data_IF_593514469455
#
_entry.id   IF_593514469455
#
_cell.length_a   1.000
_cell.length_b   1.000
_cell.length_c   1.000
_cell.angle_alpha   90.00
_cell.angle_beta   90.00
_cell.angle_gamma   90.00
#
_symmetry.space_group_name_H-M   'P 1'
#
loop_
_entity.id
_entity.type
_entity.pdbx_description
1 polymer ?
#
# COMPACT_ATOMS: atom_id res chain seq x y z
N UNK A 1 -40.06 44.84 3.47
CA UNK A 1 -39.01 44.68 2.45
C UNK A 1 -38.26 45.96 3.00
N UNK A 2 -38.33 47.10 3.11
CA UNK A 2 -37.52 47.93 3.72
C UNK A 2 -36.39 47.58 5.12
N UNK A 3 -36.79 46.71 6.21
CA UNK A 3 -36.05 46.17 6.66
C UNK A 3 -35.24 45.63 6.81
N UNK A 4 -34.88 44.30 5.58
CA UNK A 4 -34.01 43.81 5.21
C UNK A 4 -32.81 44.48 4.13
N UNK A 5 -32.94 45.56 3.80
CA UNK A 5 -32.22 46.50 3.18
C UNK A 5 -32.11 47.82 3.70
N UNK A 6 -31.30 47.94 4.90
CA UNK A 6 -31.28 49.34 5.22
C UNK A 6 -30.43 49.99 4.49
N UNK A 7 -29.44 49.48 3.47
CA UNK A 7 -28.94 50.10 2.42
C UNK A 7 -29.01 50.02 0.99
N UNK A 8 -30.69 49.61 1.02
CA UNK A 8 -31.24 49.47 -0.48
C UNK A 8 -30.16 48.40 -1.17
N UNK A 9 -29.93 48.67 -2.60
CA UNK A 9 -29.12 47.37 -3.16
C UNK A 9 -27.88 48.11 -2.46
N UNK A 10 -27.19 48.46 -1.57
CA UNK A 10 -25.79 48.30 -1.43
C UNK A 10 -25.49 47.78 -0.28
N UNK A 11 -26.67 46.93 0.26
CA UNK A 11 -26.97 46.37 1.68
C UNK A 11 -26.08 45.05 1.78
N UNK A 12 -25.98 43.98 0.25
CA UNK A 12 -25.21 43.41 0.42
C UNK A 12 -23.69 43.47 0.60
N UNK A 13 -23.37 44.04 -0.78
CA UNK A 13 -22.07 44.74 -0.14
C UNK A 13 -21.56 45.56 0.85
N UNK A 14 -22.20 46.13 1.58
CA UNK A 14 -22.21 47.10 2.69
C UNK A 14 -22.06 45.48 4.19
N UNK A 15 -22.97 44.98 4.02
CA UNK A 15 -22.44 43.74 4.99
C UNK A 15 -21.58 42.58 4.65
N UNK A 16 -20.79 42.49 3.49
CA UNK A 16 -19.44 41.86 3.36
C UNK A 16 -18.40 42.65 3.92
N UNK A 17 -18.69 44.11 3.73
CA UNK A 17 -17.50 44.72 4.04
C UNK A 17 -17.48 44.68 5.68
N UNK A 18 -18.76 44.95 6.26
CA UNK A 18 -19.11 45.07 7.26
C UNK A 18 -18.16 43.54 8.62
N UNK A 19 -18.63 42.78 7.47
CA UNK A 19 -18.08 40.89 8.03
C UNK A 19 -16.32 40.99 8.11
N UNK A 20 -16.06 41.77 7.08
CA UNK A 20 -14.59 41.40 6.77
C UNK A 20 -13.87 42.38 8.13
N UNK A 21 -14.00 43.25 8.75
CA UNK A 21 -13.65 43.89 9.83
C UNK A 21 -14.28 43.69 10.95
N UNK A 22 -15.41 43.38 11.27
CA UNK A 22 -16.32 43.18 12.56
C UNK A 22 -15.56 42.76 13.29
N UNK A 23 -14.80 41.73 13.43
CA UNK A 23 -13.92 41.06 14.61
C UNK A 23 -12.98 42.05 15.18
N UNK A 24 -12.36 42.74 14.70
CA UNK A 24 -10.86 43.34 14.78
C UNK A 24 -11.61 44.56 15.33
N UNK A 25 -12.60 45.57 14.57
CA UNK A 25 -12.97 46.76 15.39
C UNK A 25 -13.22 45.93 16.86
N UNK A 26 -14.26 45.31 16.96
CA UNK A 26 -14.55 44.76 18.24
C UNK A 26 -13.83 44.24 18.69
N UNK A 27 -12.56 43.62 18.59
CA UNK A 27 -11.26 43.77 19.32
C UNK A 27 -10.43 44.76 19.87
N UNK A 28 -10.77 45.79 19.20
CA UNK A 28 -10.38 47.28 19.46
C UNK A 28 -11.57 48.25 20.58
N UNK A 29 -12.50 47.62 20.68
CA UNK A 29 -12.98 48.47 21.29
C UNK A 29 -13.40 47.90 22.95
N UNK A 30 -13.24 46.44 22.84
CA UNK A 30 -12.65 45.53 24.12
C UNK A 30 -11.00 45.93 24.45
N UNK A 31 -10.23 45.93 23.62
CA UNK A 31 -9.08 46.62 23.94
C UNK A 31 -9.11 47.83 24.84
N UNK A 32 -9.74 49.09 24.35
CA UNK A 32 -10.01 50.15 24.80
C UNK A 32 -11.25 50.50 26.49
N UNK A 33 -11.53 49.45 26.54
CA UNK A 33 -12.70 49.05 27.71
C UNK A 33 -11.64 48.75 28.90
N UNK A 34 -10.50 47.81 28.33
CA UNK A 34 -10.07 46.94 29.43
C UNK A 34 -8.52 47.94 29.74
N UNK A 35 -7.91 48.91 28.58
CA UNK A 35 -7.35 49.69 28.87
C UNK A 35 -7.48 50.92 30.08
N UNK A 36 -9.20 50.91 29.91
CA UNK A 36 -10.12 52.10 30.59
C UNK A 36 -10.13 51.66 32.28
N UNK A 37 -10.06 50.22 32.65
CA UNK A 37 -10.22 49.66 33.59
C UNK A 37 -9.02 49.14 34.76
N UNK A 38 -7.89 48.89 33.85
CA UNK A 38 -6.44 49.00 34.48
C UNK A 38 -5.25 49.65 33.52
N UNK A 39 -5.11 50.56 33.61
CA UNK A 39 -3.54 51.49 33.30
C UNK A 39 -2.49 50.49 32.82
N UNK A 40 -2.43 49.85 33.40
CA UNK A 40 -1.64 48.46 33.50
C UNK A 40 -1.19 47.57 32.32
N UNK A 41 -2.78 47.36 31.45
CA UNK A 41 -3.06 46.56 30.85
C UNK A 41 -2.53 47.17 29.16
N UNK A 42 -3.01 48.60 29.79
CA UNK A 42 -3.02 49.65 27.89
C UNK A 42 -1.67 49.03 27.61
N UNK A 43 -0.12 49.23 28.43
CA UNK A 43 0.94 48.19 27.63
C UNK A 43 0.97 47.04 26.89
N UNK A 44 0.08 45.80 27.73
CA UNK A 44 0.13 44.62 27.35
C UNK A 44 -0.62 44.51 26.46
N UNK A 45 -1.60 45.37 25.86
CA UNK A 45 -2.96 45.15 25.21
C UNK A 45 -2.31 45.93 23.73
N UNK A 46 -1.58 46.57 23.45
CA UNK A 46 -0.80 46.88 22.52
C UNK A 46 0.63 46.33 22.18
N UNK A 47 1.09 46.09 21.18
CA UNK A 47 2.15 45.04 20.76
C UNK A 47 3.16 45.07 21.23
N UNK A 48 3.55 44.00 21.79
CA UNK A 48 4.85 43.95 22.79
C UNK A 48 5.94 44.47 21.91
N UNK A 49 7.19 44.84 22.52
CA UNK A 49 8.81 45.05 22.09
C UNK A 49 9.07 43.91 21.51
N UNK A 50 9.11 42.30 21.94
CA UNK A 50 9.30 41.40 21.72
C UNK A 50 8.42 40.68 20.29
N UNK A 51 7.36 41.54 19.93
CA UNK A 51 6.47 40.80 18.87
C UNK A 51 7.34 41.96 17.44
N UNK A 52 7.43 43.13 17.94
CA UNK A 52 8.24 44.08 16.78
C UNK A 52 9.52 43.40 16.72
N UNK A 53 10.09 43.24 17.53
CA UNK A 53 11.66 42.45 17.29
C UNK A 53 11.42 41.49 16.45
N UNK A 54 10.73 40.27 16.69
CA UNK A 54 10.15 39.17 15.83
C UNK A 54 9.89 39.55 14.34
N UNK A 55 8.87 40.33 14.25
CA UNK A 55 8.54 41.18 12.68
C UNK A 55 9.51 41.31 11.89
N UNK A 56 10.83 42.56 12.90
CA UNK A 56 12.02 43.01 12.03
C UNK A 56 12.85 42.14 11.63
N UNK A 57 12.62 40.26 12.01
CA UNK A 57 13.34 39.76 11.66
C UNK A 57 13.03 38.96 10.28
N UNK A 58 12.03 39.04 9.62
CA UNK A 58 11.17 38.66 8.90
C UNK A 58 11.32 39.92 7.35
N UNK A 59 11.09 39.51 6.61
CA UNK A 59 10.57 40.33 5.24
C UNK A 59 9.01 40.69 5.03
N UNK A 60 9.05 41.71 5.47
CA UNK A 60 7.59 42.55 6.29
C UNK A 60 6.66 42.30 4.94
N UNK A 61 5.61 41.77 4.98
CA UNK A 61 4.67 41.98 4.15
C UNK A 61 3.25 42.30 4.95
N UNK A 62 2.50 43.35 4.36
CA UNK A 62 1.41 43.99 4.71
C UNK A 62 0.43 42.85 4.54
N UNK A 63 0.41 41.92 4.28
CA UNK A 63 -0.66 40.60 4.21
C UNK A 63 -0.91 39.47 5.26
N UNK A 64 0.76 39.76 5.92
CA UNK A 64 0.72 38.69 6.76
C UNK A 64 0.18 38.04 8.02
N UNK A 65 -0.09 37.18 8.53
CA UNK A 65 -1.07 36.28 9.68
C UNK A 65 0.16 37.35 10.64
N UNK A 66 1.15 37.66 11.15
CA UNK A 66 2.09 38.20 12.00
C UNK A 66 1.35 40.07 11.79
N UNK A 67 1.46 40.56 11.08
CA UNK A 67 0.86 42.24 10.88
C UNK A 67 -0.61 41.82 10.93
N UNK A 68 -1.27 41.06 10.91
CA UNK A 68 -2.72 41.00 10.93
C UNK A 68 -3.14 41.07 12.05
N UNK A 69 -2.39 40.09 13.38
CA UNK A 69 -2.43 39.89 14.12
C UNK A 69 -2.23 41.06 15.29
N UNK A 70 -1.49 42.22 14.77
CA UNK A 70 -1.72 43.40 15.84
C UNK A 70 -2.75 44.06 15.91
N UNK A 71 -2.88 45.22 16.68
CA UNK A 71 -4.45 45.84 17.15
C UNK A 71 -4.61 47.28 15.79
N UNK A 72 -5.74 46.87 15.81
CA UNK A 72 -6.28 47.34 14.42
C UNK A 72 -5.77 48.82 14.61
N UNK A 73 -5.40 49.87 15.54
CA UNK A 73 -5.41 50.96 15.72
C UNK A 73 -4.39 51.16 17.28
N UNK A 74 -3.89 52.22 17.37
CA UNK A 74 -3.13 52.18 19.01
C UNK A 74 -4.12 52.26 19.92
N UNK A 75 -3.77 51.24 21.09
CA UNK A 75 -4.99 51.09 22.21
C UNK A 75 -4.95 52.35 22.94
N UNK A 76 -5.58 53.15 23.48
CA UNK A 76 -5.66 53.99 24.63
C UNK A 76 -6.98 53.68 25.40
N UNK A 77 -7.29 54.31 26.77
CA UNK A 77 -8.67 54.35 27.66
C UNK A 77 -9.42 54.97 26.55
N UNK A 78 -10.69 54.96 26.49
CA UNK A 78 -12.03 55.36 26.27
C UNK A 78 -11.71 55.86 25.11
N UNK A 79 -10.70 55.63 24.01
CA UNK A 79 -10.38 56.63 22.93
C UNK A 79 -11.52 56.01 21.48
N UNK A 80 -12.38 56.85 20.78
CA UNK A 80 -13.20 56.27 19.82
C UNK A 80 -12.11 55.62 18.43
N UNK A 81 -12.73 55.23 17.63
CA UNK A 81 -11.79 54.51 16.69
C UNK A 81 -11.07 55.80 15.63
N UNK A 82 -10.47 56.25 15.06
CA UNK A 82 -9.79 57.26 14.24
C UNK A 82 -9.68 56.34 13.04
N UNK A 83 -10.87 56.77 11.81
CA UNK A 83 -10.72 56.13 10.46
C UNK A 83 -10.05 56.67 9.74
N UNK A 84 -9.05 57.77 9.60
CA UNK A 84 -8.14 58.25 8.85
C UNK A 84 -6.81 58.35 8.88
N UNK A 85 -6.57 57.83 9.97
CA UNK A 85 -4.91 57.24 9.82
C UNK A 85 -4.40 56.78 11.74
N UNK A 86 -3.50 55.97 11.77
CA UNK A 86 -3.22 55.00 12.60
C UNK A 86 -3.85 53.66 12.64
N UNK A 87 -4.53 53.48 11.63
CA UNK A 87 -4.66 52.13 11.15
C UNK A 87 -3.90 51.18 10.23
N UNK A 88 -4.16 49.99 11.04
CA UNK A 88 -3.10 49.00 11.11
C UNK A 88 -2.90 48.49 9.31
N UNK A 89 -1.86 48.85 8.77
CA UNK A 89 -1.42 48.86 7.01
C UNK A 89 -2.38 47.28 6.42
N UNK A 90 -2.07 46.39 7.55
CA UNK A 90 -2.94 45.24 7.12
C UNK A 90 -4.82 45.17 6.78
N UNK A 91 -4.61 46.51 7.47
CA UNK A 91 -6.47 46.17 7.58
C UNK A 91 -6.80 47.53 7.19
N UNK A 92 -5.80 48.59 6.53
CA UNK A 92 -6.17 49.64 6.00
C UNK A 92 -7.18 49.45 5.00
N UNK A 93 -6.78 48.78 3.65
CA UNK A 93 -7.64 48.88 2.80
C UNK A 93 -9.56 48.09 3.09
N UNK A 94 -9.57 47.13 4.19
CA UNK A 94 -10.73 46.52 4.68
C UNK A 94 -11.11 47.73 5.34
N UNK A 95 -10.68 48.54 6.13
CA UNK A 95 -10.87 50.03 6.30
C UNK A 95 -11.97 50.75 5.79
N UNK A 96 -10.60 50.67 4.87
CA UNK A 96 -11.48 52.17 3.47
C UNK A 96 -13.00 51.58 3.38
N UNK A 97 -12.67 50.05 2.86
CA UNK A 97 -14.15 49.83 2.16
C UNK A 97 -15.32 49.48 2.94
N UNK A 98 -14.73 48.89 4.53
CA UNK A 98 -16.05 49.55 5.54
C UNK A 98 -16.44 50.98 5.39
N UNK A 99 -15.54 52.02 5.36
CA UNK A 99 -15.82 53.48 5.91
C UNK A 99 -16.65 53.59 4.76
N UNK A 100 -16.47 53.14 3.20
CA UNK A 100 -17.01 53.62 2.15
C UNK A 100 -18.46 52.91 2.03
N UNK A 101 -18.84 51.93 2.24
CA UNK A 101 -19.94 50.66 1.86
C UNK A 101 -20.73 51.35 2.92
N UNK A 102 -20.36 51.64 4.47
CA UNK A 102 -21.20 51.18 5.75
C UNK A 102 -21.63 52.52 6.53
N UNK A 103 -20.97 53.95 6.07
CA UNK A 103 -20.54 55.09 6.84
C UNK A 103 -20.94 55.95 5.94
N UNK A 104 -21.60 57.29 6.54
CA UNK A 104 -21.45 58.48 6.05
C UNK A 104 -19.99 58.88 5.37
N UNK A 105 -19.44 59.62 4.81
CA UNK A 105 -18.87 60.34 3.80
C UNK A 105 -17.90 61.66 4.98
N UNK A 106 -18.76 61.99 6.30
CA UNK A 106 -18.44 63.16 7.10
C UNK A 106 -18.16 62.29 8.34
N UNK A 107 -18.11 61.03 8.50
CA UNK A 107 -17.56 60.00 9.67
C UNK A 107 -15.93 59.87 9.75
N UNK A 108 -14.91 60.10 10.01
CA UNK A 108 -14.04 60.72 10.54
C UNK A 108 -13.12 59.48 11.84
N UNK A 109 -14.43 59.20 12.82
CA UNK A 109 -13.99 58.95 14.18
C UNK A 109 -15.21 57.77 14.26
N UNK A 110 -15.38 56.54 14.87
CA UNK A 110 -16.10 55.68 15.34
C UNK A 110 -16.18 55.25 16.72
N UNK A 111 -16.94 55.85 17.58
CA UNK A 111 -17.26 55.68 18.67
C UNK A 111 -18.44 54.26 19.27
N UNK A 112 -17.96 53.18 20.20
CA UNK A 112 -19.02 52.20 20.72
C UNK A 112 -20.17 52.09 20.17
N UNK A 113 -20.92 53.27 20.69
CA UNK A 113 -22.27 53.37 20.82
C UNK A 113 -22.66 53.46 18.84
N UNK A 114 -21.61 54.36 18.35
CA UNK A 114 -22.01 54.01 16.74
C UNK A 114 -21.99 52.56 16.07
N UNK A 115 -20.68 52.36 16.91
CA UNK A 115 -20.40 50.98 16.38
C UNK A 115 -21.67 49.87 16.50
N UNK A 116 -22.60 50.10 17.65
CA UNK A 116 -23.47 48.97 18.16
C UNK A 116 -24.58 49.54 17.66
N UNK A 117 -24.99 50.25 17.03
CA UNK A 117 -26.29 50.84 16.09
C UNK A 117 -26.23 50.46 14.77
N UNK A 118 -24.68 50.44 14.30
CA UNK A 118 -24.50 50.19 12.87
C UNK A 118 -24.37 48.36 12.92
N UNK A 119 -24.43 48.19 13.61
CA UNK A 119 -24.32 46.52 14.13
C UNK A 119 -26.24 46.24 14.05
N UNK A 120 -26.45 46.80 14.65
CA UNK A 120 -28.06 46.75 14.89
C UNK A 120 -28.69 46.67 13.69
N UNK A 121 -28.78 47.41 13.02
CA UNK A 121 -29.23 47.62 11.63
C UNK A 121 -28.81 46.58 10.90
N UNK A 122 -27.91 45.79 10.56
CA UNK A 122 -27.95 44.70 9.74
C UNK A 122 -28.32 43.45 10.63
N UNK A 123 -28.62 43.40 11.60
CA UNK A 123 -29.58 42.15 12.06
C UNK A 123 -30.40 41.49 11.76
N UNK A 124 -31.59 42.02 10.67
CA UNK A 124 -32.69 41.78 9.94
C UNK A 124 -31.68 40.77 8.48
N UNK A 125 -30.89 41.57 8.07
CA UNK A 125 -30.08 40.75 7.01
C UNK A 125 -29.39 39.66 7.33
N UNK A 126 -28.61 39.60 8.51
CA UNK A 126 -27.71 38.62 8.87
C UNK A 126 -28.56 37.25 9.44
N UNK A 127 -30.04 37.59 9.74
CA UNK A 127 -31.19 36.76 10.37
C UNK A 127 -31.67 36.13 8.85
N UNK A 128 -31.80 36.56 7.67
CA UNK A 128 -32.22 36.43 6.60
C UNK A 128 -31.42 35.66 6.04
N UNK A 129 -30.18 35.65 5.95
CA UNK A 129 -28.83 35.35 5.57
C UNK A 129 -28.40 33.88 6.01
N UNK A 130 -29.29 33.69 7.50
CA UNK A 130 -28.57 32.26 7.88
C UNK A 130 -29.65 31.41 7.51
N UNK A 131 -30.72 31.84 7.25
CA UNK A 131 -32.23 30.87 7.25
C UNK A 131 -31.87 30.27 5.69
N UNK A 132 -30.72 30.68 4.53
CA UNK A 132 -30.67 30.43 3.51
C UNK A 132 -30.82 28.46 3.24
N UNK A 133 -31.35 28.47 2.61
CA UNK A 133 -31.94 26.75 2.67
C UNK A 133 -30.15 25.90 1.89
N UNK A 134 -30.21 24.78 2.25
CA UNK A 134 -28.61 24.15 2.29
C UNK A 134 -29.04 23.11 0.97
N UNK A 135 -29.38 23.51 -0.13
CA UNK A 135 -30.02 22.66 -1.29
C UNK A 135 -28.95 22.93 -2.20
N UNK A 136 -29.02 22.39 -3.33
CA UNK A 136 -27.47 21.88 -4.32
C UNK A 136 -27.86 22.94 -5.69
N UNK A 137 -29.41 23.58 -5.41
CA UNK A 137 -29.18 24.62 -6.45
C UNK A 137 -29.30 25.75 -5.98
N UNK A 138 -28.56 26.09 -4.35
CA UNK A 138 -27.91 27.39 -4.08
C UNK A 138 -26.57 27.60 -5.11
N UNK A 139 -26.11 27.00 -5.62
CA UNK A 139 -24.72 26.81 -6.00
C UNK A 139 -24.87 27.45 -7.37
N UNK A 140 -26.32 27.60 -7.94
CA UNK A 140 -26.23 27.97 -9.29
C UNK A 140 -26.39 29.61 -9.48
N UNK A 141 -26.12 30.22 -10.69
CA UNK A 141 -26.16 31.99 -10.53
C UNK A 141 -27.36 32.07 -10.59
N UNK A 142 -27.88 33.39 -10.18
CA UNK A 142 -28.97 34.02 -10.05
C UNK A 142 -30.14 33.66 -11.45
N UNK A 143 -29.65 34.16 -12.22
CA UNK A 143 -29.75 34.07 -13.61
C UNK A 143 -30.74 32.68 -14.03
N UNK A 144 -29.83 31.95 -13.74
CA UNK A 144 -30.18 30.19 -13.72
C UNK A 144 -31.43 29.57 -12.89
N UNK A 145 -30.85 29.97 -11.73
CA UNK A 145 -32.52 29.99 -10.50
C UNK A 145 -33.68 30.78 -11.49
N UNK A 146 -33.68 31.83 -11.39
CA UNK A 146 -34.69 32.33 -12.35
C UNK A 146 -35.32 31.65 -13.43
N UNK A 147 -34.66 31.39 -14.18
CA UNK A 147 -35.05 30.41 -15.16
C UNK A 147 -35.86 29.62 -15.21
N UNK A 148 -35.13 28.77 -14.13
CA UNK A 148 -36.06 27.21 -13.35
C UNK A 148 -37.13 27.26 -12.77
N UNK A 149 -37.15 28.69 -12.45
CA UNK A 149 -38.98 28.97 -11.58
C UNK A 149 -39.69 28.96 -12.67
N UNK A 150 -39.44 28.94 -13.73
CA UNK A 150 -40.73 28.70 -14.63
C UNK A 150 -41.21 27.22 -14.72
N UNK A 151 -42.82 27.73 -14.36
CA UNK A 151 -43.41 26.40 -13.93
C UNK A 151 -44.14 26.11 -15.34
N UNK A 152 -43.60 26.39 -16.90
CA UNK A 152 -43.32 25.61 -18.44
C UNK A 152 -42.36 24.45 -18.26
N UNK A 153 -41.28 24.69 -17.73
CA UNK A 153 -40.26 23.78 -17.44
C UNK A 153 -40.52 22.58 -16.48
N UNK A 154 -41.07 23.02 -15.87
CA UNK A 154 -41.89 21.86 -14.63
C UNK A 154 -42.73 20.47 -15.60
N UNK A 155 -43.93 21.22 -16.42
CA UNK A 155 -45.03 21.34 -17.11
C UNK A 155 -44.47 20.26 -17.91
N UNK A 156 -43.26 20.64 -18.91
CA UNK A 156 -42.61 19.84 -19.93
C UNK A 156 -42.13 18.56 -19.32
N UNK A 157 -41.24 19.19 -18.63
CA UNK A 157 -40.33 17.95 -17.48
C UNK A 157 -41.59 16.78 -17.14
N UNK A 158 -42.67 17.00 -16.17
CA UNK A 158 -43.48 15.97 -16.16
C UNK A 158 -44.69 15.28 -17.07
N UNK A 159 -44.47 16.15 -18.02
CA UNK A 159 -44.91 15.11 -19.52
C UNK A 159 -44.23 14.20 -20.07
N UNK A 160 -42.61 14.96 -19.65
CA UNK A 160 -41.95 13.74 -20.35
C UNK A 160 -41.72 12.73 -20.02
N UNK A 161 -41.98 12.37 -18.23
CA UNK A 161 -41.89 11.95 -17.01
C UNK A 161 -42.92 10.60 -17.58
N UNK A 162 -44.31 11.45 -17.60
CA UNK A 162 -45.50 10.62 -18.59
C UNK A 162 -45.22 9.73 -19.70
N UNK A 163 -44.54 9.79 -20.42
CA UNK A 163 -44.05 9.59 -21.64
C UNK A 163 -43.04 8.50 -21.46
N UNK A 164 -42.26 8.52 -20.62
CA UNK A 164 -41.83 7.39 -20.27
C UNK A 164 -42.09 6.62 -19.00
N UNK A 165 -42.98 6.77 -18.40
CA UNK A 165 -43.84 5.88 -17.72
C UNK A 165 -45.08 5.40 -18.80
N UNK A 166 -45.75 5.32 -19.69
CA UNK A 166 -46.41 4.99 -20.25
C UNK A 166 -45.92 3.77 -20.99
N UNK A 167 -44.61 3.49 -21.00
CA UNK A 167 -43.86 2.56 -21.51
C UNK A 167 -42.88 1.65 -20.44
N UNK A 168 -42.75 2.69 -19.43
CA UNK A 168 -42.30 1.46 -18.60
C UNK A 168 -42.54 -0.32 -17.68
N UNK A 169 -43.70 -0.40 -18.73
CA UNK A 169 -43.67 -1.87 -18.39
C UNK A 169 -43.01 -2.66 -19.47
N UNK A 170 -43.16 -2.39 -20.59
CA UNK A 170 -42.19 -2.44 -21.90
C UNK A 170 -41.21 -2.58 -21.65
N UNK A 171 -40.67 -1.27 -21.07
CA UNK A 171 -39.08 -1.38 -20.59
C UNK A 171 -38.66 -2.39 -20.04
N UNK A 172 -39.28 -2.68 -18.59
CA UNK A 172 -38.69 -3.63 -17.83
C UNK A 172 -39.05 -5.15 -18.16
N UNK A 173 -40.07 -5.07 -19.02
CA UNK A 173 -40.31 -6.33 -19.44
C UNK A 173 -38.79 -6.87 -20.72
N UNK A 174 -38.35 -5.96 -21.28
CA UNK A 174 -36.91 -6.01 -21.83
C UNK A 174 -35.79 -6.55 -20.82
N UNK A 175 -36.12 -6.22 -19.43
CA UNK A 175 -35.03 -6.54 -18.84
C UNK A 175 -35.25 -7.99 -18.50
N UNK A 176 -36.16 -8.50 -18.27
CA UNK A 176 -36.87 -10.03 -18.30
C UNK A 176 -36.44 -10.53 -19.26
N UNK A 177 -36.75 -10.04 -20.38
CA UNK A 177 -36.41 -10.76 -21.98
C UNK A 177 -34.97 -10.95 -21.97
N UNK A 178 -34.48 -10.11 -21.56
CA UNK A 178 -32.56 -10.20 -21.53
C UNK A 178 -32.15 -11.24 -20.73
N UNK A 179 -32.75 -11.18 -20.01
CA UNK A 179 -32.28 -12.00 -18.52
C UNK A 179 -32.88 -13.74 -19.19
N UNK A 180 -34.04 -14.25 -19.95
CA UNK A 180 -34.31 -15.11 -20.28
C UNK A 180 -33.40 -15.35 -21.06
N UNK A 181 -33.25 -15.05 -22.20
CA UNK A 181 -31.87 -15.38 -23.47
C UNK A 181 -31.03 -15.55 -23.09
N UNK A 182 -30.60 -14.82 -22.04
CA UNK A 182 -29.35 -15.31 -21.28
C UNK A 182 -29.32 -16.46 -20.94
N UNK A 183 -29.85 -16.91 -19.62
CA UNK A 183 -30.41 -18.37 -19.02
C UNK A 183 -30.25 -19.02 -20.61
N UNK A 184 -31.50 -18.97 -21.11
CA UNK A 184 -31.56 -20.30 -22.43
C UNK A 184 -30.60 -20.59 -23.24
N UNK A 185 -29.32 -19.24 -23.33
CA UNK A 185 -28.31 -19.22 -23.99
C UNK A 185 -27.39 -19.74 -22.89
N UNK A 186 -27.35 -19.55 -21.85
CA UNK A 186 -25.93 -20.17 -20.82
C UNK A 186 -26.24 -21.02 -19.55
N UNK A 187 -27.33 -21.12 -19.07
CA UNK A 187 -27.87 -21.92 -18.26
C UNK A 187 -27.21 -22.78 -17.34
N UNK A 188 -27.25 -23.94 -18.78
CA UNK A 188 -26.37 -25.25 -18.72
C UNK A 188 -25.03 -25.03 -18.55
N UNK A 189 -24.19 -24.43 -19.55
CA UNK A 189 -23.21 -23.91 -19.22
C UNK A 189 -22.70 -23.17 -17.70
N UNK A 190 -23.42 -22.66 -16.96
CA UNK A 190 -23.24 -22.48 -15.75
C UNK A 190 -23.44 -23.42 -14.78
N UNK A 191 -24.35 -24.02 -14.59
CA UNK A 191 -25.32 -24.98 -13.65
C UNK A 191 -23.77 -26.05 -14.02
N UNK A 192 -23.37 -26.52 -14.86
CA UNK A 192 -22.14 -27.57 -15.24
C UNK A 192 -20.81 -27.07 -14.70
N UNK A 193 -20.54 -25.88 -14.47
CA UNK A 193 -19.44 -24.71 -14.00
C UNK A 193 -19.61 -24.52 -12.34
N UNK A 194 -20.52 -24.29 -11.82
CA UNK A 194 -20.71 -23.83 -10.78
C UNK A 194 -21.36 -24.18 -9.82
N UNK A 195 -22.61 -25.02 -10.47
CA UNK A 195 -23.09 -26.41 -9.38
C UNK A 195 -22.05 -26.79 -9.35
N UNK A 196 -22.50 -28.28 -10.23
CA UNK A 196 -21.52 -29.70 -10.00
C UNK A 196 -20.27 -29.92 -10.68
N UNK A 197 -19.71 -28.55 -11.20
CA UNK A 197 -18.14 -28.79 -11.54
C UNK A 197 -18.05 -29.86 -12.74
N UNK A 198 -18.78 -30.27 -13.46
CA UNK A 198 -19.30 -31.11 -14.34
C UNK A 198 -18.28 -31.22 -15.30
N UNK A 199 -17.82 -30.03 -15.91
CA UNK A 199 -16.85 -29.92 -17.47
C UNK A 199 -15.52 -29.98 -16.69
N UNK A 200 -15.33 -29.49 -15.61
CA UNK A 200 -13.91 -29.40 -14.68
C UNK A 200 -13.56 -31.32 -14.59
N UNK A 201 -14.27 -31.90 -14.06
CA UNK A 201 -13.83 -33.20 -13.12
C UNK A 201 -14.05 -34.11 -14.61
N UNK A 202 -14.85 -33.95 -15.56
CA UNK A 202 -14.86 -34.78 -16.42
C UNK A 202 -14.16 -34.28 -17.89
N UNK A 203 -13.79 -33.32 -17.86
CA UNK A 203 -12.75 -32.45 -18.99
C UNK A 203 -13.10 -33.14 -20.24
N UNK A 204 -13.95 -33.08 -20.46
CA UNK A 204 -14.59 -33.27 -21.54
C UNK A 204 -14.58 -31.81 -22.76
N UNK A 205 -14.88 -30.97 -22.06
CA UNK A 205 -14.99 -29.37 -21.95
C UNK A 205 -14.02 -28.24 -21.12
N UNK A 206 -13.50 -27.41 -21.20
CA UNK A 206 -12.65 -26.58 -20.33
C UNK A 206 -13.59 -25.80 -19.63
N UNK A 207 -13.71 -26.50 -18.37
CA UNK A 207 -14.14 -25.48 -17.30
C UNK A 207 -14.38 -23.62 -17.38
N UNK A 208 -15.32 -22.98 -17.25
CA UNK A 208 -15.34 -21.46 -17.66
C UNK A 208 -14.05 -20.44 -17.15
N UNK A 209 -13.72 -21.29 -15.69
CA UNK A 209 -12.85 -20.52 -14.85
C UNK A 209 -11.47 -20.87 -15.08
N UNK A 210 -11.22 -22.05 -16.13
CA UNK A 210 -9.92 -22.42 -16.90
C UNK A 210 -9.74 -21.40 -17.88
N UNK A 211 -8.40 -20.66 -17.80
CA UNK A 211 -8.52 -19.37 -18.85
C UNK A 211 -7.00 -19.80 -19.83
N UNK A 212 -6.40 -20.97 -19.28
CA UNK A 212 -5.43 -21.51 -20.48
C UNK A 212 -4.95 -22.83 -20.02
N UNK A 213 -3.74 -22.81 -20.98
CA UNK A 213 -2.58 -23.66 -20.30
C UNK A 213 -1.13 -23.15 -20.43
N UNK A 214 -0.90 -23.23 -19.09
CA UNK A 214 0.65 -22.65 -18.73
C UNK A 214 2.05 -23.74 -19.51
N UNK A 215 2.87 -23.35 -19.69
CA UNK A 215 4.09 -23.90 -20.36
C UNK A 215 5.32 -23.71 -19.57
N UNK A 216 6.01 -24.44 -18.44
CA UNK A 216 6.97 -24.09 -18.10
C UNK A 216 7.32 -25.29 -16.85
N UNK A 217 8.72 -25.01 -17.47
CA UNK A 217 9.56 -26.55 -16.89
C UNK A 217 9.26 -27.31 -16.96
N UNK A 218 9.18 -27.49 -18.40
CA UNK A 218 9.00 -28.86 -19.09
C UNK A 218 7.55 -29.36 -18.75
N UNK A 219 6.29 -28.99 -17.88
CA UNK A 219 5.20 -28.92 -17.28
C UNK A 219 4.47 -28.49 -18.43
N UNK A 220 3.15 -28.66 -18.75
CA UNK A 220 1.77 -28.03 -18.94
C UNK A 220 0.83 -27.99 -17.79
N UNK A 221 0.42 -27.26 -17.76
CA UNK A 221 -0.81 -26.48 -16.23
C UNK A 221 -1.75 -26.20 -16.85
N UNK A 222 -3.10 -27.21 -16.33
CA UNK A 222 -4.21 -26.76 -17.03
C UNK A 222 -5.15 -26.72 -15.98
N UNK A 223 -4.61 -26.10 -14.98
CA UNK A 223 -5.40 -25.81 -14.25
C UNK A 223 -4.95 -24.15 -13.50
N UNK A 224 -5.25 -23.57 -14.47
CA UNK A 224 -4.96 -21.80 -14.37
C UNK A 224 -5.99 -20.68 -14.69
N UNK A 225 -6.30 -20.39 -13.87
CA UNK A 225 -7.49 -19.48 -13.57
C UNK A 225 -6.38 -17.78 -13.55
N UNK A 226 -7.63 -17.32 -14.22
CA UNK A 226 -7.35 -15.32 -14.35
C UNK A 226 -7.46 -14.95 -12.89
N UNK A 227 -6.18 -13.54 -12.66
CA UNK A 227 -6.76 -13.66 -11.05
C UNK A 227 -6.98 -12.03 -11.59
N UNK A 228 -8.20 -11.49 -10.63
CA UNK A 228 -8.86 -9.98 -10.41
C UNK A 228 -7.52 -8.76 -10.05
N UNK A 229 -7.66 -9.91 -8.52
CA UNK A 229 -6.91 -8.65 -7.39
C UNK A 229 -5.89 -9.64 -6.82
N UNK A 230 -4.98 -9.59 -7.38
CA UNK A 230 -3.63 -10.25 -6.53
C UNK A 230 -3.57 -10.87 -4.88
N UNK A 231 -3.57 -9.28 -4.39
CA UNK A 231 -3.56 -9.03 -3.52
C UNK A 231 -4.11 -9.51 -2.18
N UNK A 232 -5.99 -9.44 -2.42
CA UNK A 232 -7.03 -10.76 -2.31
C UNK A 232 -6.79 -11.71 -2.20
N UNK A 233 -6.16 -12.26 -3.74
CA UNK A 233 -6.53 -13.59 -4.52
C UNK A 233 -5.31 -14.35 -3.28
N UNK A 234 -3.87 -13.75 -2.80
CA UNK A 234 -3.00 -14.59 -2.07
C UNK A 234 -3.35 -15.05 -0.94
N UNK A 235 -4.38 -13.97 -0.02
CA UNK A 235 -4.61 -14.75 1.10
C UNK A 235 -5.40 -15.54 1.52
N UNK A 236 -6.21 -16.05 0.34
CA UNK A 236 -7.52 -17.14 0.76
C UNK A 236 -6.94 -18.04 0.06
N UNK A 237 -5.89 -18.55 -1.40
CA UNK A 237 -5.17 -19.39 -2.02
C UNK A 237 -4.51 -20.27 -1.20
N UNK A 238 -3.94 -20.03 -0.17
CA UNK A 238 -2.92 -20.25 0.78
C UNK A 238 -4.02 -21.88 1.29
N UNK A 239 -5.47 -21.52 1.50
CA UNK A 239 -6.18 -22.48 2.03
C UNK A 239 -6.41 -23.43 1.03
N UNK A 240 -6.01 -23.45 -0.28
CA UNK A 240 -6.51 -24.15 -1.22
C UNK A 240 -6.29 -25.70 -1.23
N UNK A 241 -4.65 -25.90 -0.60
CA UNK A 241 -2.85 -26.42 0.12
C UNK A 241 -2.90 -27.13 -1.62
N UNK A 242 -3.36 -26.08 -2.67
CA UNK A 242 -2.13 -26.69 -4.28
C UNK A 242 -0.62 -25.64 -4.44
N UNK A 243 0.31 -26.02 -4.54
CA UNK A 243 1.46 -25.33 -5.03
C UNK A 243 1.03 -24.43 -5.95
N UNK A 244 0.66 -23.56 -6.03
CA UNK A 244 0.67 -22.73 -6.59
C UNK A 244 1.65 -21.09 -7.28
N UNK A 245 1.45 -20.99 -8.66
CA UNK A 245 2.58 -20.24 -8.98
C UNK A 245 1.68 -19.36 -10.31
N UNK A 246 2.08 -17.73 -9.28
CA UNK A 246 1.14 -16.99 -10.31
C UNK A 246 2.15 -15.71 -11.46
N UNK A 247 1.10 -15.84 -12.91
CA UNK A 247 2.63 -15.47 -13.86
C UNK A 247 1.95 -13.56 -13.55
N UNK A 248 3.01 -12.95 -14.26
CA UNK A 248 1.87 -11.32 -15.03
C UNK A 248 2.51 -12.03 -16.26
N UNK A 249 1.40 -11.92 -17.43
CA UNK A 249 1.11 -12.44 -18.67
C UNK A 249 1.06 -10.97 -19.34
N UNK A 250 2.20 -10.83 -20.52
CA UNK A 250 2.10 -9.57 -21.26
C UNK A 250 2.06 -10.47 -22.53
N UNK A 251 1.77 -9.77 -23.77
CA UNK A 251 1.26 -9.58 -25.15
C UNK A 251 2.65 -9.12 -25.60
N UNK A 252 3.07 -9.79 -26.58
CA UNK A 252 4.23 -8.92 -27.29
C UNK A 252 3.26 -8.11 -28.31
N UNK A 253 2.00 -8.73 -29.20
CA UNK A 253 1.55 -8.11 -30.18
C UNK A 253 0.40 -6.81 -29.98
N UNK A 254 0.36 -6.82 -28.04
CA UNK A 254 -0.69 -5.43 -27.54
C UNK A 254 0.05 -5.30 -26.34
N UNK A 255 -0.21 -4.04 -25.89
CA UNK A 255 0.09 -4.10 -24.60
C UNK A 255 -0.87 -4.28 -23.48
N UNK A 256 -1.50 -5.21 -23.90
CA UNK A 256 -2.24 -6.11 -22.90
C UNK A 256 -1.59 -6.90 -21.93
N UNK A 257 -1.82 -6.53 -20.41
CA UNK A 257 -1.62 -7.24 -19.77
C UNK A 257 -2.41 -8.02 -18.83
N UNK A 258 -2.22 -9.30 -18.34
CA UNK A 258 -3.16 -10.39 -17.16
C UNK A 258 -2.37 -11.16 -16.19
N UNK A 259 -2.78 -11.10 -15.09
CA UNK A 259 -2.50 -12.28 -14.08
C UNK A 259 -3.24 -13.22 -13.98
N UNK A 260 -2.46 -14.28 -13.86
CA UNK A 260 -2.59 -16.11 -13.82
C UNK A 260 -2.16 -16.07 -12.49
N UNK A 261 -3.27 -17.33 -12.13
CA UNK A 261 -2.62 -18.58 -10.62
C UNK A 261 -2.81 -19.63 -11.77
N UNK A 262 -1.46 -20.72 -12.11
CA UNK A 262 -1.61 -21.90 -12.31
C UNK A 262 -0.93 -22.78 -11.19
N UNK A 263 -2.09 -23.56 -10.67
CA UNK A 263 -1.77 -25.04 -9.70
C UNK A 263 -0.99 -25.80 -10.49
N UNK A 264 0.22 -26.23 -9.86
CA UNK A 264 1.28 -27.16 -10.26
C UNK A 264 0.90 -28.78 -9.48
N UNK A 265 0.05 -29.82 -9.95
CA UNK A 265 0.00 -30.79 -8.96
C UNK A 265 0.57 -31.94 -9.19
N UNK A 266 1.10 -32.21 -10.21
CA UNK A 266 2.26 -33.15 -10.52
C UNK A 266 3.72 -32.82 -10.43
N UNK A 267 4.58 -33.76 -10.71
CA UNK A 267 5.95 -33.45 -10.78
C UNK A 267 6.91 -32.95 -9.49
N UNK A 268 8.02 -32.33 -9.69
CA UNK A 268 8.99 -31.78 -8.32
C UNK A 268 8.91 -30.49 -8.60
N UNK A 269 9.32 -29.66 -7.51
CA UNK A 269 9.12 -28.09 -7.37
C UNK A 269 10.47 -27.39 -8.10
N UNK A 270 11.85 -28.18 -8.74
CA UNK A 270 12.70 -28.08 -9.84
C UNK A 270 13.23 -26.22 -9.69
N UNK A 271 13.52 -25.79 -10.74
CA UNK A 271 14.20 -24.73 -10.54
C UNK A 271 12.75 -23.76 -10.85
N UNK A 272 11.25 -24.00 -10.28
CA UNK A 272 10.65 -22.70 -10.00
C UNK A 272 10.59 -21.58 -8.89
N UNK A 273 10.92 -20.88 -9.44
CA UNK A 273 11.54 -19.46 -8.73
C UNK A 273 11.50 -18.15 -9.61
N UNK A 274 10.67 -17.11 -8.73
CA UNK A 274 10.03 -16.02 -8.85
C UNK A 274 11.16 -15.30 -9.95
N UNK A 275 10.79 -14.57 -11.07
CA UNK A 275 11.39 -14.34 -11.97
C UNK A 275 11.43 -15.09 -13.03
N UNK A 276 10.83 -16.49 -12.88
CA UNK A 276 11.74 -17.53 -13.87
C UNK A 276 10.43 -16.73 -15.17
N UNK A 277 10.28 -17.23 -16.30
CA UNK A 277 9.44 -17.08 -18.07
C UNK A 277 8.92 -18.73 -18.39
N UNK A 278 7.69 -18.39 -18.74
CA UNK A 278 7.33 -19.06 -19.52
C UNK A 278 6.27 -19.07 -20.70
N UNK A 279 5.32 -19.84 -21.29
CA UNK A 279 4.36 -19.17 -22.16
C UNK A 279 3.04 -20.08 -21.86
N UNK A 280 2.11 -19.08 -21.65
CA UNK A 280 1.01 -19.35 -20.98
C UNK A 280 -0.19 -18.98 -22.84
N UNK A 281 -1.05 -20.11 -23.32
CA UNK A 281 -2.09 -19.64 -24.29
C UNK A 281 -3.28 -19.81 -23.58
N UNK A 282 -3.59 -18.69 -24.07
CA UNK A 282 -5.33 -18.27 -23.79
C UNK A 282 -6.45 -19.51 -24.51
N UNK A 283 -7.78 -19.50 -23.78
CA UNK A 283 -8.61 -20.15 -24.47
C UNK A 283 -8.57 -20.02 -26.01
N UNK A 284 -8.51 -18.40 -26.36
CA UNK A 284 -8.67 -18.49 -27.95
C UNK A 284 -7.28 -19.25 -28.73
N UNK A 285 -6.19 -19.83 -27.90
CA UNK A 285 -5.04 -20.26 -28.48
C UNK A 285 -4.23 -18.96 -29.02
N UNK A 286 -3.79 -17.78 -28.26
CA UNK A 286 -3.35 -16.75 -28.34
C UNK A 286 -1.70 -17.14 -27.42
N UNK A 287 -0.78 -17.08 -27.65
CA UNK A 287 0.23 -16.91 -26.38
C UNK A 287 0.88 -15.19 -26.30
N UNK A 288 1.18 -15.89 -24.52
CA UNK A 288 1.07 -14.57 -23.87
C UNK A 288 2.86 -15.42 -22.89
N UNK A 289 3.83 -14.30 -22.83
CA UNK A 289 4.81 -14.20 -22.21
C UNK A 289 4.51 -14.19 -20.74
N UNK A 290 4.88 -15.68 -19.68
CA UNK A 290 4.15 -15.47 -18.45
C UNK A 290 5.56 -15.57 -17.63
N UNK A 291 5.58 -14.72 -16.58
CA UNK A 291 6.73 -14.72 -15.87
C UNK A 291 6.47 -14.73 -14.15
N UNK A 292 6.78 -15.62 -13.78
CA UNK A 292 6.71 -15.79 -12.19
C UNK A 292 6.88 -14.73 -11.34
N UNK A 293 5.93 -14.16 -10.52
CA UNK A 293 5.51 -13.33 -9.47
C UNK A 293 5.70 -13.43 -8.38
N UNK A 294 5.07 -14.19 -7.94
CA UNK A 294 5.02 -14.87 -7.02
C UNK A 294 4.50 -16.86 -6.63
N UNK A 295 4.62 -17.02 -5.50
CA UNK A 295 4.51 -18.79 -5.43
C UNK A 295 4.24 -18.45 -3.85
N UNK A 296 2.98 -19.59 -3.84
CA UNK A 296 2.55 -20.19 -2.82
C UNK A 296 3.08 -21.85 -2.88
N UNK A 297 3.92 -22.00 -1.83
CA UNK A 297 4.62 -23.56 -1.84
C UNK A 297 3.42 -24.25 -0.74
N UNK A 298 3.28 -25.36 -1.61
CA UNK A 298 2.36 -26.55 -0.88
C UNK A 298 3.17 -27.81 -1.18
N UNK A 299 2.74 -29.08 -1.00
CA UNK A 299 3.36 -30.11 -1.21
C UNK A 299 2.42 -30.36 -2.78
N UNK A 300 3.68 -31.13 -3.44
CA UNK A 300 3.33 -31.23 -5.20
C UNK A 300 3.22 -32.75 -4.83
N UNK A 301 3.57 -33.67 -4.56
CA UNK A 301 3.28 -34.72 -4.47
C UNK A 301 4.22 -35.58 -3.24
N UNK A 302 3.78 -36.70 -2.69
CA UNK A 302 4.29 -37.40 -1.58
C UNK A 302 5.72 -37.94 -2.23
N UNK A 303 6.25 -38.34 -3.63
CA UNK A 303 7.69 -38.76 -3.31
C UNK A 303 8.45 -37.62 -3.31
N UNK A 304 7.94 -36.39 -3.87
CA UNK A 304 8.60 -35.06 -3.41
C UNK A 304 8.90 -34.65 -2.21
N UNK A 305 7.60 -34.52 -1.16
CA UNK A 305 7.62 -34.63 0.53
C UNK A 305 8.71 -35.40 1.25
N UNK A 306 9.16 -36.57 0.77
CA UNK A 306 10.54 -37.20 1.28
C UNK A 306 11.74 -36.24 0.65
N UNK A 307 11.75 -35.58 0.06
CA UNK A 307 13.24 -35.16 -0.03
C UNK A 307 12.95 -33.75 0.51
N UNK A 308 12.14 -33.49 0.66
CA UNK A 308 11.81 -31.69 1.49
C UNK A 308 12.58 -31.67 2.92
N UNK A 309 12.94 -32.50 3.84
CA UNK A 309 13.75 -31.94 4.77
C UNK A 309 15.16 -32.21 4.89
N UNK A 310 15.48 -32.97 3.49
CA UNK A 310 16.90 -32.61 3.08
C UNK A 310 17.33 -31.47 2.60
N UNK A 311 16.38 -30.99 1.51
CA UNK A 311 16.98 -30.18 0.64
C UNK A 311 16.99 -28.71 1.98
N UNK A 312 16.10 -28.60 2.80
CA UNK A 312 15.91 -27.48 3.91
C UNK A 312 16.79 -27.74 4.88
N UNK A 313 17.74 -28.52 5.48
CA UNK A 313 19.05 -28.95 5.56
C UNK A 313 19.75 -28.28 5.01
N UNK A 314 20.08 -28.64 3.56
CA UNK A 314 21.52 -28.29 2.64
C UNK A 314 21.21 -27.06 2.55
N UNK A 315 19.77 -26.49 2.58
CA UNK A 315 19.83 -24.33 2.48
C UNK A 315 20.15 -24.14 3.79
N UNK A 316 20.05 -24.37 4.85
CA UNK A 316 20.48 -24.35 5.86
C UNK A 316 22.17 -23.93 6.20
N UNK A 317 22.67 -25.40 5.77
CA UNK A 317 24.28 -25.35 5.85
C UNK A 317 24.67 -23.89 5.01
N UNK A 318 24.14 -24.22 3.40
CA UNK A 318 24.51 -23.20 2.36
C UNK A 318 24.51 -21.60 2.91
N UNK A 319 23.89 -21.67 3.67
CA UNK A 319 23.01 -20.01 4.67
C UNK A 319 24.09 -19.93 5.35
N UNK A 320 24.40 -21.18 6.81
CA UNK A 320 26.00 -20.92 7.60
C UNK A 320 26.73 -20.61 6.82
N UNK A 321 26.80 -21.90 5.75
CA UNK A 321 28.79 -21.48 5.16
C UNK A 321 29.05 -19.99 4.97
N UNK A 322 27.41 -19.29 4.21
CA UNK A 322 27.11 -18.29 3.42
C UNK A 322 27.65 -16.93 4.54
N UNK A 323 26.86 -17.04 5.41
CA UNK A 323 26.75 -16.26 7.37
C UNK A 323 28.72 -16.36 7.79
N UNK A 324 29.03 -17.41 7.60
CA UNK A 324 30.47 -17.94 8.21
C UNK A 324 31.56 -17.26 7.21
N UNK A 325 31.47 -17.31 5.67
CA UNK A 325 32.19 -16.47 4.80
C UNK A 325 32.48 -14.95 5.15
N UNK A 326 30.89 -14.56 5.34
CA UNK A 326 30.72 -13.48 5.65
C UNK A 326 31.25 -12.48 6.39
N UNK A 327 31.15 -13.39 8.08
CA UNK A 327 31.51 -13.07 9.42
C UNK A 327 33.36 -13.21 9.13
N UNK A 328 33.55 -14.15 8.12
CA UNK A 328 35.27 -14.08 7.98
C UNK A 328 35.96 -13.25 7.36
N UNK A 329 35.34 -12.59 5.91
CA UNK A 329 35.19 -11.15 5.29
C UNK A 329 35.29 -10.21 6.11
N UNK A 330 34.65 -9.94 6.92
CA UNK A 330 34.26 -8.91 7.69
C UNK A 330 35.33 -8.94 8.75
N UNK A 331 35.94 -9.95 9.40
CA UNK A 331 36.79 -9.97 10.11
C UNK A 331 38.43 -10.29 9.42
N UNK A 332 38.43 -10.29 8.28
CA UNK A 332 39.82 -10.22 7.23
C UNK A 332 39.91 -8.47 6.64
N UNK A 333 38.59 -7.87 6.38
CA UNK A 333 38.68 -6.66 6.48
C UNK A 333 38.80 -5.74 7.74
N UNK A 334 38.44 -6.19 8.88
CA UNK A 334 38.45 -5.49 9.84
C UNK A 334 40.48 -5.72 10.34
N UNK A 335 41.11 -6.76 9.86
CA UNK A 335 42.32 -6.91 9.97
C UNK A 335 42.96 -5.98 9.51
N UNK A 336 42.57 -5.86 7.98
CA UNK A 336 43.50 -4.98 7.11
C UNK A 336 42.84 -3.59 7.38
N UNK A 337 41.83 -3.20 7.76
CA UNK A 337 41.48 -1.88 8.15
C UNK A 337 42.70 -1.80 9.26
N UNK A 338 42.84 -2.26 10.31
CA UNK A 338 43.54 -2.09 11.57
C UNK A 338 45.38 -2.21 11.06
N UNK A 339 45.58 -2.80 10.03
CA UNK A 339 46.41 -2.84 9.55
C UNK A 339 46.96 -1.69 8.83
N UNK A 340 46.05 -0.95 7.79
CA UNK A 340 46.27 -0.05 6.94
C UNK A 340 46.21 1.29 8.29
N UNK A 341 45.67 1.46 9.38
CA UNK A 341 45.38 2.26 10.48
C UNK A 341 47.17 2.55 11.09
N UNK A 342 47.49 1.33 11.23
CA UNK A 342 49.15 0.71 11.81
C UNK A 342 50.57 1.34 10.86
N UNK A 343 49.62 1.22 9.33
CA UNK A 343 51.10 1.19 8.32
C UNK A 343 50.84 2.62 8.23
N UNK A 344 50.20 3.57 8.44
CA UNK A 344 49.57 4.72 8.25
C UNK A 344 50.19 5.66 9.50
N UNK A 345 50.30 5.44 10.54
CA UNK A 345 51.68 5.79 11.80
C UNK A 345 53.18 5.56 11.62
N UNK A 346 53.54 4.60 10.84
CA UNK A 346 54.81 4.14 10.48
C UNK A 346 55.11 5.11 9.30
N UNK A 347 54.48 5.61 8.09
CA UNK A 347 54.71 6.42 7.35
C UNK A 347 55.22 8.20 7.58
N UNK A 348 54.49 8.46 8.86
CA UNK A 348 54.67 9.55 9.39
C UNK A 348 56.21 9.76 10.01
N UNK A 349 56.31 8.59 10.95
CA UNK A 349 58.19 8.83 11.39
C UNK A 349 58.84 8.63 10.83
N UNK A 350 58.63 7.61 9.97
CA UNK A 350 60.14 7.56 8.69
C UNK A 350 60.45 8.84 7.87
N UNK A 351 59.94 10.06 7.87
CA UNK A 351 60.24 10.63 7.34
C UNK A 351 61.53 12.40 8.24
N UNK A 352 61.78 11.95 9.49
CA UNK A 352 62.88 12.95 10.41
C UNK A 352 63.98 11.72 10.49
N UNK A 353 64.86 11.06 10.02
CA UNK A 353 66.60 10.81 10.26
C UNK A 353 67.26 9.99 9.57
N UNK A 354 68.29 10.37 9.76
CA UNK A 354 69.63 9.52 9.01
C UNK A 354 69.79 8.29 9.42
N UNK A 355 70.78 7.16 8.76
CA UNK A 355 70.83 5.95 8.86
C UNK A 355 71.82 5.71 10.24
N UNK A 356 71.87 4.91 10.80
CA UNK A 356 72.49 4.06 11.81
C UNK A 356 72.24 3.94 13.18
N UNK A 357 71.49 3.37 13.60
CA UNK A 357 71.48 2.97 14.83
C UNK A 357 70.27 1.48 15.50
N UNK A 358 70.79 0.28 16.62
CA UNK A 358 70.05 -0.31 16.02
C UNK A 358 68.53 -0.67 16.18
N UNK A 359 67.81 -1.83 15.88
CA UNK A 359 66.19 -2.18 15.91
C UNK A 359 65.80 -2.56 17.72
N UNK A 360 65.06 -1.74 18.27
CA UNK A 360 64.49 -1.88 19.57
C UNK A 360 63.40 -3.12 18.95
N UNK A 361 62.99 -3.80 20.14
CA UNK A 361 61.96 -5.51 19.91
C UNK A 361 60.60 -4.75 19.72
N UNK A 362 59.29 -5.30 18.78
CA UNK A 362 57.91 -5.35 18.76
C UNK A 362 57.18 -5.95 19.82
N UNK A 363 56.37 -4.64 19.87
CA UNK A 363 55.62 -4.48 21.52
C UNK A 363 54.10 -5.98 21.46
N UNK A 364 53.77 -6.17 22.43
CA UNK A 364 53.15 -7.79 22.02
C UNK A 364 51.92 -7.60 21.91
N UNK A 365 51.73 -8.89 20.75
CA UNK A 365 50.38 -8.96 20.24
C UNK A 365 49.43 -9.24 21.52
N UNK A 366 48.47 -9.03 21.87
CA UNK A 366 47.30 -9.30 22.62
C UNK A 366 46.89 -10.79 21.92
N UNK A 367 47.45 -11.74 22.49
CA UNK A 367 47.38 -13.44 22.73
C UNK A 367 46.33 -13.33 22.84
N UNK A 368 45.55 -12.64 23.98
CA UNK A 368 44.60 -13.45 25.02
C UNK A 368 43.13 -12.88 24.38
N UNK A 369 43.26 -11.94 23.69
CA UNK A 369 41.89 -11.44 23.00
C UNK A 369 41.20 -12.01 21.64
N UNK A 370 42.42 -12.63 20.91
CA UNK A 370 42.61 -13.54 20.11
C UNK A 370 42.70 -15.03 20.50
N UNK A 371 42.94 -15.55 21.79
CA UNK A 371 42.64 -16.64 21.73
C UNK A 371 41.18 -17.10 22.50
N UNK A 372 40.46 -16.31 23.14
CA UNK A 372 39.28 -15.99 23.10
C UNK A 372 38.04 -16.17 22.90
N UNK A 373 38.33 -16.05 20.94
CA UNK A 373 37.50 -16.10 20.01
C UNK A 373 38.07 -17.15 19.24
N UNK A 374 39.24 -17.76 19.15
CA UNK A 374 39.64 -19.15 18.77
C UNK A 374 39.35 -20.21 19.42
N UNK A 375 39.25 -20.18 20.59
CA UNK A 375 39.14 -21.25 21.74
C UNK A 375 37.65 -21.69 21.75
N UNK A 376 36.56 -20.29 21.58
CA UNK A 376 34.85 -20.39 21.62
C UNK A 376 34.71 -21.03 20.52
N UNK A 377 35.71 -21.01 19.09
CA UNK A 377 35.42 -21.55 17.88
C UNK A 377 35.79 -22.87 17.98
N UNK A 378 36.80 -23.35 18.19
CA UNK A 378 37.83 -23.82 18.16
C UNK A 378 37.01 -25.51 19.40
N UNK A 379 36.19 -24.70 20.31
CA UNK A 379 35.72 -25.34 21.28
C UNK A 379 34.60 -26.33 20.50
N UNK A 380 33.85 -25.58 20.37
CA UNK A 380 32.29 -25.38 19.61
C UNK A 380 32.65 -26.62 17.92
N UNK A 381 33.60 -26.30 17.46
CA UNK A 381 33.94 -27.55 16.55
C UNK A 381 34.55 -28.69 17.02
N UNK A 382 35.17 -28.75 17.83
CA UNK A 382 35.50 -29.63 18.54
C UNK A 382 34.40 -30.72 19.12
N UNK A 383 33.53 -29.61 19.69
CA UNK A 383 32.43 -30.20 19.97
C UNK A 383 31.19 -31.15 19.37
N UNK A 384 31.13 -30.38 18.18
CA UNK A 384 30.64 -31.20 16.82
C UNK A 384 31.42 -32.36 16.09
N UNK A 385 32.55 -32.53 16.46
CA UNK A 385 33.65 -33.35 15.98
C UNK A 385 33.50 -34.66 16.91
N UNK A 386 33.59 -34.17 18.24
CA UNK A 386 33.08 -35.26 19.32
C UNK A 386 31.61 -36.20 18.91
N UNK A 387 30.35 -34.72 18.73
CA UNK A 387 28.90 -35.89 18.49
C UNK A 387 29.09 -36.67 16.92
N UNK A 388 29.45 -35.88 16.53
CA UNK A 388 29.89 -36.63 14.73
C UNK A 388 30.78 -38.14 14.82
N UNK A 389 31.76 -37.96 15.66
CA UNK A 389 32.80 -39.28 16.37
C UNK A 389 31.74 -40.79 16.99
N UNK A 390 30.93 -39.74 17.92
CA UNK A 390 30.38 -40.55 18.50
C UNK A 390 28.90 -41.24 17.89
N UNK A 391 28.52 -40.32 16.77
CA UNK A 391 27.44 -41.41 15.74
C UNK A 391 28.62 -42.31 15.10
N UNK A 392 29.15 -41.82 14.12
CA UNK A 392 30.19 -42.72 13.55
C UNK A 392 30.29 -43.96 14.31
N UNK A 393 31.05 -44.26 15.53
CA UNK A 393 31.63 -44.92 16.08
C UNK A 393 30.06 -46.06 16.77
N UNK A 394 28.80 -45.21 16.98
CA UNK A 394 28.03 -45.61 17.23
C UNK A 394 27.16 -46.46 16.69
N UNK A 395 27.61 -46.27 15.21
CA UNK A 395 27.25 -46.91 13.85
C UNK A 395 27.89 -47.74 13.27
N UNK A 396 29.05 -47.47 13.00
CA UNK A 396 30.47 -48.87 13.39
C UNK A 396 30.27 -50.23 14.24
N UNK A 397 29.60 -49.48 15.54
CA UNK A 397 29.22 -50.95 16.11
C UNK A 397 27.98 -51.65 15.92
N UNK A 398 27.51 -51.31 14.92
CA UNK A 398 26.45 -52.29 14.20
C UNK A 398 26.84 -53.32 14.09
N UNK A 399 26.35 -54.82 13.81
CA UNK A 399 26.22 -55.98 13.02
C UNK A 399 25.94 -55.01 11.75
N UNK A 400 26.60 -55.62 10.76
CA UNK A 400 26.33 -55.41 9.24
C UNK A 400 24.99 -54.79 8.71
N UNK A 401 24.05 -56.57 8.91
CA UNK A 401 22.61 -56.26 8.63
C UNK A 401 21.84 -55.18 9.55
N UNK A 402 22.16 -54.67 10.86
CA UNK A 402 21.31 -53.64 11.23
C UNK A 402 22.01 -51.89 10.11
N UNK A 403 22.97 -51.85 9.87
CA UNK A 403 23.38 -50.79 9.58
C UNK A 403 22.57 -50.37 8.07
N UNK A 404 21.90 -51.39 7.17
CA UNK A 404 20.73 -50.65 6.25
C UNK A 404 19.43 -50.41 6.66
N UNK A 405 19.27 -50.83 7.87
CA UNK A 405 18.11 -51.18 8.58
C UNK A 405 17.82 -49.77 9.73
N UNK A 406 18.75 -49.66 10.13
CA UNK A 406 19.03 -48.51 10.64
C UNK A 406 19.36 -47.32 9.57
N UNK A 407 19.91 -47.29 8.46
CA UNK A 407 19.53 -46.15 7.68
C UNK A 407 18.29 -45.87 7.31
N UNK A 408 17.79 -46.48 6.98
CA UNK A 408 16.13 -47.25 6.49
C UNK A 408 15.24 -45.94 7.94
N UNK A 409 15.36 -46.83 8.92
CA UNK A 409 14.91 -46.09 9.95
C UNK A 409 14.91 -44.54 9.98
N UNK A 410 16.34 -44.08 10.38
CA UNK A 410 16.47 -42.76 10.16
C UNK A 410 16.15 -41.87 8.61
N UNK A 411 15.91 -42.67 7.52
CA UNK A 411 15.59 -41.82 6.40
C UNK A 411 13.86 -41.88 6.57
N UNK A 412 12.76 -43.15 7.20
CA UNK A 412 11.75 -42.54 7.66
C UNK A 412 11.26 -41.52 8.86
N UNK A 413 12.31 -41.30 9.78
CA UNK A 413 11.84 -40.79 10.74
C UNK A 413 12.07 -39.12 10.48
N UNK A 414 12.97 -39.39 9.49
CA UNK A 414 13.36 -37.46 9.38
C UNK A 414 12.33 -37.07 7.71
N UNK A 415 11.97 -38.15 7.00
CA UNK A 415 10.81 -38.12 5.87
C UNK A 415 9.44 -38.56 5.93
N UNK A 416 9.64 -39.16 6.79
CA UNK A 416 7.91 -39.92 7.14
C UNK A 416 7.08 -39.12 7.89
N UNK A 417 7.13 -37.42 8.93
CA UNK A 417 6.32 -36.79 8.67
C UNK A 417 5.99 -36.07 7.86
N UNK A 418 6.94 -35.32 6.98
CA UNK A 418 6.64 -34.45 5.94
C UNK A 418 5.53 -35.04 4.77
N UNK A 419 6.35 -36.82 4.53
CA UNK A 419 4.66 -37.83 3.70
C UNK A 419 3.64 -37.40 4.07
N UNK A 420 3.56 -37.45 5.43
CA UNK A 420 2.20 -38.03 5.88
C UNK A 420 1.48 -36.56 5.68
N UNK A 421 2.21 -35.57 6.06
CA UNK A 421 1.38 -34.16 6.00
C UNK A 421 1.47 -33.47 4.90
N UNK A 422 2.36 -34.26 3.63
CA UNK A 422 1.86 -34.08 2.08
C UNK A 422 0.76 -35.07 1.49
N UNK A 423 0.44 -35.81 2.25
CA UNK A 423 -0.46 -36.92 2.40
C UNK A 423 -1.72 -36.40 2.56
N UNK A 424 -2.26 -35.76 3.62
CA UNK A 424 -3.34 -35.22 4.29
C UNK A 424 -3.32 -33.94 3.34
N UNK A 425 -2.39 -33.04 3.18
CA UNK A 425 -2.48 -31.60 2.24
C UNK A 425 -3.13 -32.21 1.09
N UNK A 426 -2.66 -32.90 0.02
CA UNK A 426 -2.83 -33.79 -0.98
C UNK A 426 -4.11 -34.22 -1.42
N UNK A 427 -4.90 -34.52 -0.02
CA UNK A 427 -6.38 -35.35 0.05
C UNK A 427 -7.37 -34.46 0.24
N UNK A 428 -6.89 -33.37 1.07
CA UNK A 428 -7.83 -31.81 1.17
C UNK A 428 -7.47 -30.52 0.12
N UNK A 429 -6.88 -30.69 -1.00
CA UNK A 429 -6.62 -29.83 -1.83
C UNK A 429 -8.09 -29.46 -2.54
N UNK A 430 -8.20 -28.08 -2.35
CA UNK A 430 -9.91 -27.72 -2.38
C UNK A 430 -9.86 -26.16 -3.85
N UNK A 431 -10.37 -26.29 -5.10
CA UNK A 431 -10.42 -25.33 -5.51
C UNK A 431 -11.34 -24.23 -5.07
N UNK A 432 -12.41 -24.04 -4.26
CA UNK A 432 -12.92 -23.37 -3.74
C UNK A 432 -12.39 -21.92 -3.22
N UNK A 433 -11.44 -22.09 -2.61
CA UNK A 433 -10.99 -20.79 -1.97
C UNK A 433 -9.97 -20.41 -3.26
N UNK A 434 -9.47 -20.51 -4.29
CA UNK A 434 -8.95 -20.03 -5.58
C UNK A 434 -10.47 -19.13 -6.37
N UNK A 435 -11.68 -19.78 -6.69
CA UNK A 435 -12.65 -19.21 -6.87
C UNK A 435 -13.17 -18.29 -6.50
N UNK A 436 -13.36 -18.22 -4.58
CA UNK A 436 -14.16 -17.72 -3.95
C UNK A 436 -13.33 -15.90 -3.92
N UNK A 437 -11.50 -16.26 -4.02
CA UNK A 437 -10.85 -15.23 -4.50
C UNK A 437 -11.11 -14.16 -5.68
N UNK A 438 -11.35 -14.78 -6.30
CA UNK A 438 -11.69 -14.29 -7.75
C UNK A 438 -13.45 -13.37 -7.63
N UNK A 439 -14.40 -13.71 -6.56
CA UNK A 439 -15.45 -13.02 -5.98
C UNK A 439 -16.51 -14.22 -6.48
N UNK A 440 -16.18 -15.07 -6.64
CA UNK A 440 -16.84 -16.58 -6.84
C UNK A 440 -17.89 -17.09 -5.51
N UNK A 441 -19.24 -17.00 -5.62
CA UNK A 441 -19.67 -17.79 -4.05
C UNK A 441 -19.50 -19.43 -4.17
N UNK A 442 -18.69 -19.77 -4.22
CA UNK A 442 -18.71 -21.18 -4.20
C UNK A 442 -18.69 -22.20 -2.41
N UNK A 443 -19.96 -22.80 -2.85
CA UNK A 443 -20.29 -23.22 -1.18
C UNK A 443 -20.04 -24.77 -0.90
N UNK A 444 -19.25 -25.41 -2.14
CA UNK A 444 -19.10 -26.67 -2.35
C UNK A 444 -18.02 -26.62 -2.18
N UNK A 445 -17.05 -27.82 -1.21
CA UNK A 445 -15.55 -28.62 -1.64
C UNK A 445 -15.36 -29.11 -2.74
N UNK A 446 -15.02 -28.38 -3.47
CA UNK A 446 -14.13 -28.95 -5.01
C UNK A 446 -13.25 -29.33 -4.87
N UNK A 447 -12.93 -30.77 -4.52
CA UNK A 447 -11.61 -31.73 -3.86
C UNK A 447 -11.04 -32.10 -5.36
N UNK A 448 -9.50 -31.60 -5.72
CA UNK A 448 -9.10 -32.07 -6.46
C UNK A 448 -7.98 -33.13 -6.13
N UNK A 449 -8.46 -34.70 -6.30
CA UNK A 449 -7.70 -35.98 -5.94
C UNK A 449 -6.55 -35.77 -6.10
N UNK A 450 -5.66 -36.39 -6.19
CA UNK A 450 -4.43 -36.92 -6.14
C UNK A 450 -4.31 -37.30 -8.26
N UNK A 451 -4.94 -38.44 -8.25
CA UNK A 451 -5.10 -39.11 -9.75
C UNK A 451 -5.57 -38.04 -10.35
N UNK A 452 -6.59 -37.17 -9.91
CA UNK A 452 -7.40 -36.05 -11.00
C UNK A 452 -5.96 -34.99 -10.93
N UNK A 453 -5.21 -34.41 -9.94
CA UNK A 453 -4.47 -33.50 -10.07
C UNK A 453 -3.42 -33.87 -10.82
N UNK A 454 -2.93 -35.40 -10.88
CA UNK A 454 -1.83 -35.44 -11.89
C UNK A 454 -2.34 -35.83 -13.58
N UNK A 455 -3.22 -35.15 -13.99
CA UNK A 455 -4.15 -34.89 -15.02
C UNK A 455 -4.19 -33.70 -15.32
N UNK A 456 -4.51 -32.83 -14.37
CA UNK A 456 -4.29 -31.05 -14.71
C UNK A 456 -2.64 -30.76 -14.65
N UNK A 457 -1.44 -31.42 -14.59
CA UNK A 457 -0.23 -31.15 -14.64
C UNK A 457 0.36 -31.91 -15.70
N UNK A 458 0.83 -31.99 -17.29
CA UNK A 458 1.55 -33.27 -17.68
C UNK A 458 2.65 -32.57 -17.70
N UNK A 459 3.74 -33.68 -17.40
CA UNK A 459 5.07 -34.32 -17.66
C UNK A 459 5.46 -33.72 -18.76
N UNK A 460 6.51 -33.32 -18.93
CA UNK A 460 7.43 -33.84 -20.95
C UNK A 460 7.72 -35.25 -20.48
N UNK A 461 7.69 -36.31 -21.32
CA UNK A 461 8.13 -37.58 -21.54
C UNK A 461 8.17 -37.40 -22.86
N UNK A 462 9.72 -38.09 -22.96
CA UNK A 462 10.37 -39.00 -24.37
C UNK A 462 9.70 -39.06 -25.45
N UNK A 463 9.91 -39.06 -26.46
CA UNK A 463 8.88 -40.24 -27.50
C UNK A 463 9.15 -40.93 -27.51
N UNK A 464 8.56 -42.32 -27.54
CA UNK A 464 8.85 -43.65 -27.91
C UNK A 464 9.47 -43.83 -28.20
N UNK A 465 10.18 -44.84 -28.17
CA UNK A 465 11.80 -45.11 -28.76
C UNK A 465 12.83 -43.99 -28.70
N UNK A 466 12.90 -43.12 -27.86
CA UNK A 466 13.71 -42.33 -27.79
C UNK A 466 14.76 -42.44 -26.19
N UNK A 467 15.82 -42.68 -26.45
CA UNK A 467 16.39 -42.97 -25.06
C UNK A 467 17.64 -41.72 -24.60
N UNK A 468 17.93 -41.90 -23.43
CA UNK A 468 18.81 -40.63 -23.12
C UNK A 468 19.97 -41.01 -23.28
N UNK A 469 20.97 -40.37 -24.07
CA UNK A 469 22.31 -40.75 -24.13
C UNK A 469 23.01 -40.47 -22.23
N UNK A 470 24.04 -41.50 -22.26
CA UNK A 470 24.30 -40.91 -20.64
C UNK A 470 26.27 -40.59 -20.85
N UNK A 471 26.45 -40.65 -22.00
CA UNK A 471 27.52 -39.79 -22.60
C UNK A 471 27.27 -38.76 -23.19
N UNK A 472 27.80 -37.59 -21.62
CA UNK A 472 27.63 -36.05 -22.04
C UNK A 472 29.07 -35.96 -22.65
N UNK A 473 28.71 -35.34 -23.70
CA UNK A 473 30.31 -34.70 -24.57
C UNK A 473 31.02 -33.77 -23.50
N UNK A 474 30.66 -33.37 -23.00
CA UNK A 474 30.98 -32.32 -22.19
C UNK A 474 30.86 -32.52 -20.63
N UNK A 475 31.19 -33.40 -20.27
CA UNK A 475 31.32 -34.20 -18.81
C UNK A 475 32.98 -34.43 -18.32
#
# INVERSE_FOLDING_TARGET
QPDLQPLGDKTASAFEALLAVESKIEDYFVRTQLASFDDKATVSLNSSESQFVALGSQLLSLDSIDTKSLPLAKISANQPLVLTHGINPAWQQAMQQFCQQCLAEDVTELNLEQWLQLKAQFIPYKTWLSQKPALSVATLDAARRAALVNSLLEQALLALVDEDLAVADAANALVDLDKLVRYQANLIKLVNNFVSFSDFYTRKEKAIFQAGTLFMDGRSCDLTIQVNDMGKHAKMAGLSNAYLVYCECTRKDSNDKMTIVAAITAGEVGNLMVGRNGVFYDRAGKDWDATIVKIIENPISVREAFWTPYRRLGRMISNQMQKMAAEQDKAIEAKTAEQVTSGSAKLQEAAKAAPDAPKAAPAPFDVAKFAGIFAAIGLAVGALGTALAAIVSGFLALEWWKMPIAILGLLLIISGPSMLMAWFKLRQRNLSPLLDANGWAVNTNAKVSIAFGTTLTVLASLPKGAERDLKDPFA
#
